data_IF_161067676423
#
_entry.id   IF_161067676423
#
_cell.length_a   1.000
_cell.length_b   1.000
_cell.length_c   1.000
_cell.angle_alpha   90.00
_cell.angle_beta   90.00
_cell.angle_gamma   90.00
#
_symmetry.space_group_name_H-M   'P 1'
#
loop_
_entity.id
_entity.type
_entity.pdbx_description
1 polymer ?
#
# COMPACT_ATOMS: atom_id res chain seq x y z
N UNK A 1 9.84 14.85 -6.93
CA UNK A 1 8.97 14.07 -7.71
C UNK A 1 7.98 14.28 -6.13
N UNK A 2 7.04 14.44 -5.49
CA UNK A 2 6.36 14.46 -4.71
C UNK A 2 5.21 13.30 -4.61
N UNK A 3 5.21 12.75 -3.63
CA UNK A 3 4.71 11.55 -3.33
C UNK A 3 3.08 11.90 -2.42
N UNK A 4 1.88 12.23 -2.65
CA UNK A 4 0.46 11.84 -1.69
C UNK A 4 0.28 10.30 -1.37
N UNK A 5 0.29 9.60 -0.31
CA UNK A 5 -0.15 8.55 -0.31
C UNK A 5 -0.90 8.52 0.97
N UNK A 6 -2.28 8.00 0.38
CA UNK A 6 -3.35 7.39 1.47
C UNK A 6 -3.84 6.42 1.83
N UNK A 7 -3.64 6.21 3.40
CA UNK A 7 -3.67 4.68 3.76
C UNK A 7 -4.90 4.74 4.15
N UNK A 8 -5.95 3.71 4.01
CA UNK A 8 -7.28 4.18 3.76
C UNK A 8 -7.97 3.35 5.31
N UNK A 9 -6.82 2.42 5.96
CA UNK A 9 -6.73 1.66 7.11
C UNK A 9 -7.50 0.81 7.10
N UNK A 10 -8.57 0.66 8.04
CA UNK A 10 -9.87 -0.14 8.16
C UNK A 10 -11.45 0.31 7.61
N UNK A 11 -11.22 1.46 6.94
CA UNK A 11 -12.14 2.07 6.08
C UNK A 11 -12.54 1.64 5.12
N UNK A 12 -13.58 1.61 4.67
CA UNK A 12 -14.06 2.01 2.83
C UNK A 12 -14.86 0.78 2.66
N UNK A 13 -16.09 1.26 1.61
CA UNK A 13 -16.83 -0.26 1.53
C UNK A 13 -17.15 -0.15 -0.14
N UNK A 14 -17.59 -1.17 -1.31
CA UNK A 14 -17.40 -0.56 -2.72
C UNK A 14 -17.77 0.81 -3.37
N UNK A 15 -18.61 1.22 -2.40
CA UNK A 15 -19.30 2.73 -3.13
C UNK A 15 -18.05 4.01 -2.82
N UNK A 16 -17.41 3.94 -1.96
CA UNK A 16 -16.00 4.76 -1.81
C UNK A 16 -15.08 4.49 -2.76
N UNK A 17 -15.54 4.19 -3.86
CA UNK A 17 -14.89 4.13 -5.18
C UNK A 17 -14.94 5.10 -5.43
N UNK A 18 -15.97 6.25 -5.68
CA UNK A 18 -16.41 7.76 -5.98
C UNK A 18 -15.28 8.70 -5.23
N UNK A 19 -14.44 8.20 -4.33
CA UNK A 19 -13.79 8.93 -3.55
C UNK A 19 -12.81 9.68 -4.70
N UNK A 20 -12.07 8.03 -4.96
CA UNK A 20 -10.71 8.18 -5.73
C UNK A 20 -11.02 8.73 -7.75
N UNK A 21 -12.53 8.26 -7.78
CA UNK A 21 -13.00 8.93 -9.06
C UNK A 21 -13.19 10.62 -9.41
N UNK A 22 -13.00 10.99 -7.77
CA UNK A 22 -13.31 12.95 -7.44
C UNK A 22 -11.68 13.25 -7.34
N UNK A 23 -10.66 12.35 -6.97
CA UNK A 23 -9.63 13.16 -6.88
C UNK A 23 -8.70 12.57 -7.88
N UNK A 24 -8.64 11.82 -8.95
CA UNK A 24 -8.60 11.48 -10.03
C UNK A 24 -8.76 12.38 -11.38
N UNK A 25 -10.45 13.23 -11.35
CA UNK A 25 -10.94 14.04 -11.71
C UNK A 25 -10.17 15.50 -11.60
N UNK A 26 -9.82 15.61 -10.17
CA UNK A 26 -9.48 16.88 -10.11
C UNK A 26 -7.73 16.73 -10.03
N UNK A 27 -7.25 15.36 -10.17
CA UNK A 27 -5.30 15.32 -10.82
C UNK A 27 -5.36 15.91 -12.33
N UNK A 28 -6.79 15.23 -13.23
CA UNK A 28 -6.54 15.92 -14.62
C UNK A 28 -7.11 17.10 -14.70
N UNK A 29 -7.28 17.58 -14.08
CA UNK A 29 -7.96 18.87 -14.64
C UNK A 29 -6.65 19.57 -14.05
N UNK A 30 -5.94 19.48 -13.55
CA UNK A 30 -4.25 19.85 -12.77
C UNK A 30 -3.04 19.72 -13.66
N UNK A 31 -3.76 19.92 -15.33
CA UNK A 31 -2.04 19.49 -15.90
C UNK A 31 -0.81 19.74 -15.95
N UNK A 32 -0.63 20.91 -15.41
CA UNK A 32 0.44 21.42 -15.28
C UNK A 32 1.77 20.92 -13.75
N UNK A 33 0.49 20.91 -12.89
CA UNK A 33 1.35 20.23 -11.63
C UNK A 33 1.32 18.61 -11.67
N UNK A 34 0.61 17.85 -12.19
CA UNK A 34 0.50 16.72 -12.45
C UNK A 34 1.56 16.32 -12.54
N UNK A 35 2.40 16.63 -13.08
CA UNK A 35 3.78 16.15 -13.89
C UNK A 35 4.75 15.58 -12.17
N UNK A 36 4.62 16.85 -11.22
CA UNK A 36 5.73 16.51 -10.62
C UNK A 36 5.04 15.95 -9.28
N UNK A 37 3.98 14.96 -9.08
CA UNK A 37 3.51 14.54 -7.63
C UNK A 37 3.21 13.38 -8.29
N UNK A 38 2.95 12.21 -7.37
CA UNK A 38 2.08 11.29 -7.61
C UNK A 38 1.37 10.61 -6.48
N UNK A 39 -0.01 10.17 -6.49
CA UNK A 39 -0.75 9.94 -5.30
C UNK A 39 -1.42 8.58 -6.01
N UNK A 40 -0.92 7.53 -4.65
CA UNK A 40 -0.96 6.49 -4.03
C UNK A 40 -2.34 6.33 -3.20
N UNK A 41 -2.96 5.21 -3.25
CA UNK A 41 -4.07 5.11 -2.38
C UNK A 41 -3.91 3.89 -1.97
N UNK A 42 -3.75 3.36 -0.32
CA UNK A 42 -3.96 2.03 0.28
C UNK A 42 -5.02 1.62 0.89
N UNK A 43 -6.58 1.27 -0.07
CA UNK A 43 -7.52 0.71 0.60
C UNK A 43 -7.42 -0.96 0.99
N UNK A 44 -8.37 -0.99 2.21
CA UNK A 44 -8.63 -2.40 2.80
C UNK A 44 -8.31 -3.45 1.35
N UNK A 45 -7.55 -4.94 1.53
CA UNK A 45 -7.42 -5.97 0.83
C UNK A 45 -8.91 -6.04 0.55
N UNK A 46 -10.14 -6.17 1.20
CA UNK A 46 -11.43 -6.36 0.50
C UNK A 46 -12.14 -5.61 -0.82
N UNK A 47 -11.30 -4.00 -0.79
CA UNK A 47 -11.80 -3.21 -2.32
C UNK A 47 -10.37 -3.07 -3.05
N UNK A 48 -9.17 -3.59 -2.77
CA UNK A 48 -7.93 -4.30 -3.57
C UNK A 48 -7.84 -4.21 -5.16
N UNK A 49 -8.93 -5.69 -5.41
CA UNK A 49 -8.60 -5.50 -6.27
C UNK A 49 -9.91 -5.20 -7.63
N UNK A 50 -11.01 -4.50 -6.91
CA UNK A 50 -11.80 -3.84 -7.20
C UNK A 50 -11.47 -2.26 -8.04
N UNK A 51 -10.46 -1.85 -6.73
CA UNK A 51 -10.11 -0.46 -7.00
C UNK A 51 -8.61 -0.63 -8.05
N UNK A 52 -7.90 -1.59 -7.61
CA UNK A 52 -6.92 -2.02 -8.90
C UNK A 52 -6.84 -1.88 -10.25
N UNK A 53 -8.28 -2.63 -10.46
CA UNK A 53 -8.75 -2.69 -11.91
C UNK A 53 -9.63 -1.54 -12.45
N UNK A 54 -10.48 -0.85 -11.55
CA UNK A 54 -11.25 0.52 -12.27
C UNK A 54 -9.87 1.48 -12.24
N UNK A 55 -8.77 1.43 -11.29
CA UNK A 55 -7.93 3.08 -11.62
C UNK A 55 -6.19 2.26 -12.52
N UNK A 56 -6.51 1.29 -13.18
CA UNK A 56 -5.62 0.69 -14.19
C UNK A 56 -5.30 2.00 -14.78
N UNK A 57 -4.42 2.52 -15.57
CA UNK A 57 -3.71 3.51 -16.21
C UNK A 57 -4.48 5.03 -15.82
N UNK A 58 -4.87 4.61 -14.51
CA UNK A 58 -5.30 6.23 -14.57
C UNK A 58 -3.84 6.88 -13.85
N UNK A 59 -4.56 8.44 -13.53
CA UNK A 59 -3.31 9.34 -12.30
C UNK A 59 -3.34 8.62 -11.05
N UNK A 60 -4.09 8.21 -10.16
CA UNK A 60 -3.41 7.20 -9.32
C UNK A 60 -2.99 5.83 -9.23
N UNK A 61 -2.46 5.45 -8.32
CA UNK A 61 -1.67 3.87 -8.04
C UNK A 61 -2.85 3.76 -6.91
N UNK A 62 -2.52 2.30 -7.27
CA UNK A 62 -3.27 1.49 -5.61
C UNK A 62 -1.99 0.77 -5.16
N UNK A 63 -2.13 0.79 -3.86
CA UNK A 63 -1.21 0.17 -3.12
C UNK A 63 -1.91 -1.03 -1.58
N UNK A 64 -1.33 -2.22 -1.93
CA UNK A 64 -1.64 -3.08 -0.55
C UNK A 64 -1.04 -2.13 1.00
N UNK A 65 -2.03 -2.35 1.56
CA UNK A 65 -2.15 -1.84 3.16
C UNK A 65 -0.73 -2.44 3.93
N UNK A 66 -0.64 -3.90 3.63
CA UNK A 66 0.55 -4.54 3.90
C UNK A 66 0.72 -6.20 3.41
N UNK A 67 1.36 -7.10 2.95
CA UNK A 67 1.79 -8.57 2.61
C UNK A 67 2.00 -9.14 3.39
N UNK A 68 2.09 -10.26 3.36
CA UNK A 68 2.78 -11.75 3.86
C UNK A 68 3.90 -11.44 3.66
N UNK A 69 4.87 -12.59 4.83
CA UNK A 69 6.27 -12.37 4.62
C UNK A 69 6.35 -13.31 3.29
N UNK A 70 5.78 -14.67 3.40
CA UNK A 70 6.09 -15.75 1.99
C UNK A 70 5.94 -14.89 1.00
N UNK A 71 6.40 -15.46 -0.09
CA UNK A 71 6.61 -14.86 -1.10
C UNK A 71 5.20 -15.61 -2.14
N UNK A 72 5.16 -16.78 -1.95
CA UNK A 72 4.17 -17.00 -3.07
C UNK A 72 2.77 -17.78 -2.14
N UNK A 73 1.97 -19.18 -2.98
CA UNK A 73 1.26 -19.41 -2.48
C UNK A 73 2.10 -20.46 -1.46
N UNK A 74 0.47 -20.55 -0.14
CA UNK A 74 1.26 -21.71 0.78
C UNK A 74 -0.34 -21.78 1.92
N UNK A 75 -0.11 -22.85 2.69
CA UNK A 75 -1.13 -23.36 3.69
C UNK A 75 -1.04 -21.83 4.92
N UNK A 76 -1.90 -20.47 4.50
CA UNK A 76 -1.45 -19.39 5.45
C UNK A 76 -3.43 -19.09 5.32
N UNK A 77 -3.73 -19.56 6.24
CA UNK A 77 -5.07 -18.73 6.30
C UNK A 77 -5.01 -17.31 6.49
N UNK A 78 -6.23 -16.74 5.12
CA UNK A 78 -6.39 -15.47 6.01
C UNK A 78 -5.44 -14.17 5.71
N UNK A 79 -4.43 -14.75 5.29
CA UNK A 79 -3.25 -13.97 4.39
C UNK A 79 -2.86 -13.67 2.78
N UNK A 80 -2.42 -13.04 2.61
CA UNK A 80 -2.30 -12.43 1.23
C UNK A 80 -0.59 -12.46 0.86
N UNK A 81 -0.25 -13.11 0.30
CA UNK A 81 0.97 -12.71 0.25
C UNK A 81 1.66 -11.73 -1.47
N UNK A 82 2.94 -11.30 -1.37
CA UNK A 82 3.21 -10.35 -2.58
C UNK A 82 2.84 -10.75 -3.83
N UNK A 83 2.64 -12.04 -4.51
CA UNK A 83 2.61 -12.63 -5.15
C UNK A 83 1.38 -12.05 -5.95
N UNK A 84 -0.29 -12.90 -4.81
CA UNK A 84 -1.01 -12.44 -4.96
C UNK A 84 -1.60 -10.68 -5.44
N UNK A 85 -0.69 -9.90 -4.55
CA UNK A 85 -0.93 -8.69 -4.64
C UNK A 85 -0.86 -8.12 -5.90
N UNK A 86 0.31 -8.52 -6.44
CA UNK A 86 1.16 -8.55 -8.02
C UNK A 86 0.14 -8.64 -9.01
N UNK A 87 -0.57 -9.97 -8.20
CA UNK A 87 -1.36 -10.62 -9.87
C UNK A 87 -2.89 -9.41 -9.74
N UNK A 88 -2.79 -8.81 -8.91
CA UNK A 88 -4.24 -8.16 -8.99
C UNK A 88 -3.44 -6.75 -10.17
N UNK A 89 -2.64 -6.24 -10.21
CA UNK A 89 -1.92 -5.25 -11.16
C UNK A 89 -1.66 -4.32 -9.85
N UNK A 90 -1.70 -4.45 -8.75
CA UNK A 90 -1.07 -3.60 -7.80
C UNK A 90 0.15 -3.43 -7.49
N UNK A 91 1.00 -2.39 -7.71
CA UNK A 91 2.22 -1.85 -7.91
C UNK A 91 2.87 -1.57 -6.49
N UNK A 92 2.28 -0.91 -5.43
CA UNK A 92 3.12 -0.97 -4.24
C UNK A 92 2.72 -1.72 -3.03
N UNK A 93 3.12 -1.61 -2.30
CA UNK A 93 2.81 -2.09 -0.71
C UNK A 93 3.65 -1.43 -0.10
N UNK A 94 2.91 -0.79 1.48
CA UNK A 94 3.27 -0.57 2.84
C UNK A 94 3.64 -1.82 3.71
N UNK A 95 4.68 -1.63 4.05
CA UNK A 95 5.44 -2.25 4.77
C UNK A 95 6.00 -1.68 6.30
N UNK A 96 5.67 -2.08 7.39
CA UNK A 96 6.48 -1.71 8.82
C UNK A 96 5.63 -0.59 9.39
N UNK A 97 3.60 -0.56 9.09
CA UNK A 97 3.33 0.09 9.46
C UNK A 97 3.32 0.28 11.28
N UNK A 98 3.22 1.12 11.77
CA UNK A 98 3.70 1.17 13.47
C UNK A 98 2.33 -0.01 13.86
N UNK A 99 1.01 0.09 13.48
CA UNK A 99 -0.13 -0.65 13.80
C UNK A 99 0.02 -2.02 13.90
N UNK A 100 1.28 -2.45 12.74
CA UNK A 100 1.53 -3.75 12.02
C UNK A 100 2.71 -4.19 13.40
N UNK A 101 3.48 -3.46 13.29
CA UNK A 101 4.53 -3.21 14.73
C UNK A 101 4.20 -3.81 15.99
N UNK A 102 2.91 -3.40 16.19
CA UNK A 102 2.07 -3.05 17.78
C UNK A 102 1.34 -4.71 17.46
N UNK A 103 1.18 -5.00 16.28
CA UNK A 103 0.59 -6.08 16.21
C UNK A 103 1.21 -7.57 16.18
N UNK A 104 2.74 -7.49 16.44
CA UNK A 104 3.66 -8.09 16.67
C UNK A 104 4.81 -8.26 15.14
N UNK A 105 4.86 -7.72 14.37
CA UNK A 105 5.60 -7.44 13.36
C UNK A 105 7.33 -6.62 13.94
N UNK A 106 8.00 -8.02 13.78
CA UNK A 106 9.10 -7.74 13.98
C UNK A 106 10.31 -7.51 12.73
N UNK A 107 11.41 -7.18 13.45
CA UNK A 107 12.56 -6.53 12.24
C UNK A 107 12.95 -8.14 11.59
N UNK A 108 12.83 -9.03 11.71
CA UNK A 108 13.04 -9.83 11.05
C UNK A 108 11.85 -10.40 10.14
N UNK A 109 10.62 -10.32 10.52
CA UNK A 109 9.29 -10.64 9.49
C UNK A 109 9.44 -9.66 8.75
N UNK A 110 9.66 -8.23 8.83
CA UNK A 110 9.74 -6.93 7.86
C UNK A 110 10.83 -6.71 6.65
N UNK A 111 12.39 -7.66 7.37
CA UNK A 111 12.80 -7.93 6.30
C UNK A 111 12.60 -9.02 5.19
N UNK A 112 11.57 -10.00 5.64
CA UNK A 112 11.39 -11.26 4.61
C UNK A 112 10.08 -10.41 4.29
N UNK A 113 9.14 -9.55 4.41
CA UNK A 113 8.21 -8.81 4.00
C UNK A 113 8.68 -8.05 2.68
N UNK A 114 10.01 -7.43 2.87
CA UNK A 114 10.91 -6.68 1.95
C UNK A 114 11.60 -7.70 0.68
N UNK A 115 11.86 -8.69 1.22
CA UNK A 115 12.81 -9.69 -0.01
C UNK A 115 11.79 -10.15 -0.47
N UNK A 116 10.47 -10.84 0.32
CA UNK A 116 9.12 -11.17 -0.66
C UNK A 116 8.55 -10.04 -2.46
N UNK A 117 8.30 -8.97 -1.06
CA UNK A 117 8.00 -7.60 -1.99
C UNK A 117 8.78 -7.30 -3.16
N UNK A 118 10.34 -7.12 -3.20
CA UNK A 118 11.18 -7.14 -4.45
C UNK A 118 11.05 -8.12 -5.23
N UNK A 119 11.20 -9.59 -4.90
CA UNK A 119 11.09 -10.64 -5.88
C UNK A 119 10.00 -10.76 -6.33
N UNK A 120 8.85 -10.25 -6.23
CA UNK A 120 7.42 -9.51 -6.62
C UNK A 120 7.33 -8.72 -7.92
N UNK A 121 8.21 -7.57 -7.84
CA UNK A 121 8.89 -6.32 -8.19
C UNK A 121 7.95 -5.17 -7.50
N UNK A 122 7.32 -4.98 -6.47
CA UNK A 122 6.51 -4.49 -5.61
C UNK A 122 7.31 -3.15 -5.41
N UNK A 123 6.88 -2.08 -5.66
CA UNK A 123 7.22 -1.00 -4.86
C UNK A 123 6.98 -0.61 -3.60
N UNK A 124 8.09 -0.60 -2.45
CA UNK A 124 7.77 -0.74 -1.41
C UNK A 124 7.65 0.64 -0.85
N UNK A 125 6.56 1.17 0.37
CA UNK A 125 6.38 1.53 1.09
C UNK A 125 6.46 1.54 2.18
N UNK A 126 8.05 1.86 3.21
CA UNK A 126 8.75 1.35 4.22
C UNK A 126 8.20 2.70 5.16
N UNK A 127 7.44 1.93 6.22
CA UNK A 127 7.39 2.70 7.68
C UNK A 127 8.43 3.18 8.59
N UNK A 128 9.26 4.13 8.69
CA UNK A 128 10.18 4.00 9.64
C UNK A 128 9.68 5.23 10.86
N UNK A 129 10.09 4.96 11.78
CA UNK A 129 9.56 5.70 13.12
C UNK A 129 9.66 5.35 14.47
N UNK A 130 10.46 6.34 15.21
CA UNK A 130 10.91 6.17 16.37
C UNK A 130 9.71 5.92 17.66
N UNK A 131 9.97 5.24 18.40
CA UNK A 131 8.95 4.92 19.77
C UNK A 131 9.31 6.17 20.81
N UNK A 132 8.12 6.45 21.61
CA UNK A 132 8.18 7.48 22.37
C UNK A 132 9.40 7.28 23.34
N UNK A 133 10.09 5.78 24.01
CA UNK A 133 10.88 5.63 24.68
C UNK A 133 12.54 6.02 23.76
N UNK A 134 12.52 5.80 22.46
CA UNK A 134 13.76 6.10 21.87
C UNK A 134 13.72 7.68 21.31
N UNK A 135 12.53 8.35 21.33
CA UNK A 135 12.61 9.90 21.51
C UNK A 135 13.36 10.42 22.80
N UNK A 136 13.54 9.93 23.73
CA UNK A 136 13.76 10.62 24.91
C UNK A 136 15.70 10.27 25.18
N UNK A 137 16.11 9.46 23.88
CA UNK A 137 17.58 9.32 24.17
C UNK A 137 18.34 9.89 23.25
N UNK A 138 17.50 11.27 22.43
CA UNK A 138 18.60 12.56 21.60
C UNK A 138 18.07 13.66 22.49
#
# INVERSE_FOLDING_TARGET
MKYFIGNWKMFGIPGSIKILDRINNYIKKDKARSKNYKVIISPPYTLLENFAKSFKNKKISISAQNCFHKNNYGSHTGFVSPYMIKKLGVKHVIIGHSENREAGENNHILKEKVLASVKNNLNIIFCIGENKYEKKKI
#
